data_IF_376185584061
#
_entry.id   IF_376185584061
#
_cell.length_a   1.000
_cell.length_b   1.000
_cell.length_c   1.000
_cell.angle_alpha   90.00
_cell.angle_beta   90.00
_cell.angle_gamma   90.00
#
_symmetry.space_group_name_H-M   'P 1'
#
loop_
_entity.id
_entity.type
_entity.pdbx_description
1 polymer ?
#
# COMPACT_ATOMS: atom_id res chain seq x y z
N UNK A 1 5.74 -0.09 -2.93
CA UNK A 1 7.50 -0.46 -3.83
C UNK A 1 6.87 -1.27 -5.10
N UNK A 2 6.27 -2.06 -4.89
CA UNK A 2 5.47 -3.11 -6.26
C UNK A 2 4.44 -2.86 -7.32
N UNK A 3 3.73 -1.63 -6.89
CA UNK A 3 3.09 -0.88 -7.85
C UNK A 3 3.88 -0.08 -8.72
N UNK A 4 5.02 -0.09 -8.33
CA UNK A 4 6.20 0.70 -8.97
C UNK A 4 6.19 0.22 -10.68
N UNK A 5 5.98 0.73 -11.70
CA UNK A 5 6.35 0.49 -12.82
C UNK A 5 7.69 0.61 -13.28
N UNK A 6 8.99 1.89 -12.86
CA UNK A 6 9.44 1.81 -12.97
C UNK A 6 10.87 0.85 -12.41
N UNK A 7 10.38 0.14 -11.73
CA UNK A 7 11.28 -0.71 -10.47
C UNK A 7 10.68 -2.18 -11.13
N UNK A 8 9.46 -2.85 -11.65
CA UNK A 8 8.99 -3.70 -11.55
C UNK A 8 8.59 -4.32 -13.46
N UNK A 9 8.49 -2.93 -13.74
CA UNK A 9 7.97 -3.16 -15.64
C UNK A 9 6.67 -3.44 -15.73
N UNK A 10 6.43 -4.84 -16.13
CA UNK A 10 5.09 -5.23 -16.54
C UNK A 10 4.81 -6.02 -15.41
N UNK A 11 5.60 -6.46 -14.17
CA UNK A 11 5.60 -7.25 -13.17
C UNK A 11 4.85 -6.06 -12.24
N UNK A 12 4.98 -4.81 -12.26
CA UNK A 12 3.89 -4.37 -11.14
C UNK A 12 2.92 -4.05 -11.22
N UNK A 13 2.52 -4.31 -10.24
CA UNK A 13 0.76 -4.23 -9.49
C UNK A 13 -0.02 -3.25 -10.03
N UNK A 14 -1.00 -3.40 -10.80
CA UNK A 14 -1.96 -1.88 -10.49
C UNK A 14 -2.11 -1.43 -9.58
N UNK A 15 -2.18 -0.19 -9.53
CA UNK A 15 -2.07 0.74 -8.14
C UNK A 15 -3.50 0.99 -7.97
N UNK A 16 -4.82 0.69 -8.73
CA UNK A 16 -6.13 0.96 -8.54
C UNK A 16 -6.57 -0.25 -7.83
N UNK A 17 -6.18 -1.49 -8.16
CA UNK A 17 -6.07 -2.89 -7.68
C UNK A 17 -6.07 -2.56 -6.30
N UNK A 18 -4.39 -2.24 -6.05
CA UNK A 18 -3.78 -2.65 -4.96
C UNK A 18 -4.86 -1.93 -3.51
N UNK A 19 -5.31 -0.57 -4.22
CA UNK A 19 -6.27 0.71 -3.73
C UNK A 19 -7.86 -0.02 -3.31
N UNK A 20 -8.01 -0.91 -4.68
CA UNK A 20 -9.24 -1.07 -4.44
C UNK A 20 -9.63 -2.65 -3.58
N UNK A 21 -8.31 -3.17 -3.51
CA UNK A 21 -8.33 -4.58 -2.55
C UNK A 21 -8.40 -3.80 -1.02
N UNK A 22 -7.13 -2.89 -0.41
CA UNK A 22 -6.93 -2.33 0.57
C UNK A 22 -7.70 -1.71 1.39
N UNK A 23 -8.79 -0.96 0.69
CA UNK A 23 -9.57 0.28 0.18
C UNK A 23 -10.82 -0.34 1.95
N UNK A 24 -11.04 0.23 3.00
CA UNK A 24 -11.75 -0.46 3.92
C UNK A 24 -11.28 -1.23 4.75
N UNK A 25 -10.30 -2.01 4.73
CA UNK A 25 -9.24 -3.02 5.34
C UNK A 25 -8.43 -2.63 6.00
N UNK A 26 -7.75 -1.38 5.92
CA UNK A 26 -6.91 -0.77 6.47
C UNK A 26 -6.89 0.29 7.43
N UNK A 27 -6.47 -0.25 8.80
CA UNK A 27 -6.83 0.84 9.86
C UNK A 27 -6.08 1.97 9.89
N UNK A 28 -7.14 3.13 10.20
CA UNK A 28 -6.39 4.64 9.77
C UNK A 28 -5.89 4.65 8.37
N UNK A 29 -6.76 4.79 7.46
CA UNK A 29 -6.70 4.51 6.13
C UNK A 29 -6.51 6.07 5.70
N UNK A 30 -7.26 7.45 6.64
CA UNK A 30 -6.46 8.47 6.15
C UNK A 30 -5.35 8.90 6.51
N UNK A 31 -4.51 8.49 7.47
CA UNK A 31 -3.24 8.95 7.96
C UNK A 31 -2.63 8.40 6.85
N UNK A 32 -3.17 7.11 5.76
CA UNK A 32 -1.45 6.71 4.64
C UNK A 32 -0.98 7.99 4.11
N UNK A 33 0.13 8.00 3.88
CA UNK A 33 0.72 8.85 2.55
C UNK A 33 -0.16 8.57 1.61
N UNK A 34 -0.34 9.48 0.70
CA UNK A 34 -0.60 9.32 -0.86
C UNK A 34 0.17 8.51 -1.78
N UNK A 35 1.06 8.56 -1.16
CA UNK A 35 2.00 7.75 -1.89
C UNK A 35 2.67 6.36 -1.44
N UNK A 36 1.93 6.15 -0.36
CA UNK A 36 1.73 4.82 0.72
C UNK A 36 1.98 3.47 -0.38
N UNK A 37 1.55 3.25 -1.41
CA UNK A 37 2.27 2.04 -2.42
C UNK A 37 3.53 2.00 -2.67
N UNK A 38 3.93 3.21 -3.03
CA UNK A 38 5.44 3.73 -3.68
C UNK A 38 6.44 3.43 -2.45
N UNK A 39 5.98 2.86 -1.13
CA UNK A 39 7.06 2.82 -0.11
C UNK A 39 7.15 1.89 0.60
N UNK A 40 7.98 1.22 0.97
CA UNK A 40 8.56 0.12 2.06
C UNK A 40 8.08 0.40 3.65
N UNK A 41 7.87 -0.68 4.34
CA UNK A 41 7.62 -0.45 5.82
C UNK A 41 6.61 0.79 6.19
N UNK A 42 5.45 0.56 5.41
CA UNK A 42 4.42 1.52 6.07
C UNK A 42 3.49 0.36 6.73
N UNK A 43 3.79 0.34 7.70
CA UNK A 43 2.72 -0.99 8.74
C UNK A 43 1.25 0.29 9.22
N UNK A 44 0.77 -0.73 8.54
CA UNK A 44 -0.53 -0.64 8.61
C UNK A 44 -1.57 -2.17 9.39
N UNK A 45 -2.14 -1.57 10.64
CA UNK A 45 -2.93 -2.41 10.98
C UNK A 45 -2.19 -3.28 11.70
N UNK A 46 -0.94 -3.17 12.19
CA UNK A 46 -0.20 -4.22 12.98
C UNK A 46 -0.38 -3.16 14.40
N UNK A 47 -1.28 -3.40 15.82
CA UNK A 47 -1.52 -3.08 16.76
C UNK A 47 -0.13 -3.30 17.34
N UNK A 48 0.99 -3.11 18.24
CA UNK A 48 1.84 -3.76 18.81
C UNK A 48 1.00 -5.04 19.74
N UNK A 49 1.44 -5.99 19.85
CA UNK A 49 1.31 -6.77 20.99
C UNK A 49 1.30 -6.51 21.94
N UNK A 50 0.42 -6.48 23.08
CA UNK A 50 0.75 -6.03 24.44
C UNK A 50 1.42 -6.59 25.03
#
# INVERSE_FOLDING_TARGET
ILTSKIKFGNLALNKDLVLRTWSGLLMNEDALPDYWTYTVGVLVGIQPLR
#
